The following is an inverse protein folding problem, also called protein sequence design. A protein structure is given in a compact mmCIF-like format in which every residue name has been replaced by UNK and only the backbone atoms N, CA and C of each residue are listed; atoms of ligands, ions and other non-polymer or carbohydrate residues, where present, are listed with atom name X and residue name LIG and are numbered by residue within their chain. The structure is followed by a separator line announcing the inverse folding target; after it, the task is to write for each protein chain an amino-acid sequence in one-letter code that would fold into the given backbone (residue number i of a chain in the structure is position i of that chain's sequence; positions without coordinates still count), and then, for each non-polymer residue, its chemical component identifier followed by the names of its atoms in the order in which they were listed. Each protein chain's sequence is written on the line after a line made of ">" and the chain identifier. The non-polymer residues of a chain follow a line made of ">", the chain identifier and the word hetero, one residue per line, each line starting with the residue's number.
data_IF_956239026602
#
_entry.id   IF_956239026602
#
_cell.length_a   1.000
_cell.length_b   1.000
_cell.length_c   1.000
_cell.angle_alpha   90.00
_cell.angle_beta   90.00
_cell.angle_gamma   90.00
#
_symmetry.space_group_name_H-M   'P 1'
#
loop_
_entity.id
_entity.type
_entity.pdbx_description
1 polymer ?
#
# COMPACT_ATOMS: atom_id res chain seq x y z
N UNK A 1 3.02 -4.14 -18.73
CA UNK A 1 2.21 -3.99 -17.52
C UNK A 1 2.90 -3.68 -16.79
N UNK A 2 2.72 -2.77 -15.44
CA UNK A 2 3.52 -2.44 -14.26
C UNK A 2 3.13 -3.12 -13.34
N UNK A 3 4.43 -2.68 -12.59
CA UNK A 3 4.37 -3.19 -10.86
C UNK A 3 4.37 -2.11 -10.34
N UNK A 4 3.39 -1.99 -9.62
CA UNK A 4 3.45 -0.99 -8.01
C UNK A 4 3.77 -1.45 -6.90
N UNK A 5 5.19 -1.01 -6.68
CA UNK A 5 5.66 -1.82 -5.31
C UNK A 5 5.16 -0.40 -3.92
N UNK A 6 4.10 -1.28 -3.19
CA UNK A 6 3.73 -0.49 -2.30
C UNK A 6 3.95 -0.23 -1.15
N UNK A 7 4.11 0.49 0.01
CA UNK A 7 3.84 -0.14 1.40
C UNK A 7 3.54 1.10 1.99
N UNK A 8 2.92 1.37 3.50
CA UNK A 8 2.21 2.40 4.30
C UNK A 8 2.84 2.23 5.33
N UNK A 9 2.83 3.53 5.83
CA UNK A 9 3.16 3.44 7.23
C UNK A 9 1.27 3.91 8.04
N UNK A 10 0.83 3.70 9.02
CA UNK A 10 0.15 3.44 10.19
C UNK A 10 0.30 4.13 11.31
N UNK A 11 -0.90 4.82 12.10
CA UNK A 11 -0.95 5.76 13.07
C UNK A 11 -2.07 4.59 14.30
N UNK A 12 -2.05 4.59 15.15
CA UNK A 12 -2.59 3.78 16.11
C UNK A 12 -3.34 4.30 17.17
N UNK A 13 -4.26 4.36 18.20
CA UNK A 13 -4.88 4.28 19.49
C UNK A 13 -3.92 4.86 20.74
N UNK A 14 -3.43 6.12 21.20
CA UNK A 14 -2.16 6.19 21.80
C UNK A 14 -2.87 5.87 23.39
N UNK A 15 -3.77 5.40 23.50
CA UNK A 15 -4.45 5.08 24.95
C UNK A 15 -4.61 3.26 25.10
N UNK A 16 -4.13 2.58 26.40
CA UNK A 16 -4.94 1.77 26.23
C UNK A 16 -5.60 0.89 25.98
N UNK A 17 -6.62 -0.44 26.63
CA UNK A 17 -7.18 -1.62 25.62
C UNK A 17 -8.49 -1.09 26.06
N UNK A 18 -9.34 -0.52 24.72
CA UNK A 18 -10.40 0.26 24.58
C UNK A 18 -10.77 1.28 24.16
N UNK A 19 -9.53 2.05 23.41
CA UNK A 19 -9.64 3.44 22.51
C UNK A 19 -9.55 2.99 21.43
N UNK A 20 -9.65 1.65 21.27
CA UNK A 20 -8.89 1.18 19.56
C UNK A 20 -10.36 1.39 18.73
N UNK A 21 -11.09 2.14 17.65
CA UNK A 21 -11.40 1.45 16.56
C UNK A 21 -11.41 0.10 16.28
N UNK A 22 -11.86 -0.85 16.84
CA UNK A 22 -12.23 -2.37 15.97
C UNK A 22 -12.46 -2.06 14.18
N UNK A 23 -13.02 -1.35 13.60
CA UNK A 23 -13.41 -0.98 12.03
C UNK A 23 -12.18 -0.69 11.44
N UNK A 24 -11.47 0.57 12.45
CA UNK A 24 -10.00 0.74 11.71
C UNK A 24 -8.69 1.03 12.73
N UNK A 25 -8.22 -0.33 13.56
CA UNK A 25 -7.06 -0.45 14.22
C UNK A 25 -6.04 0.50 13.62
N UNK A 26 -5.61 0.31 13.04
CA UNK A 26 -4.35 1.43 12.23
C UNK A 26 -4.93 2.03 11.25
N UNK A 27 -4.78 3.44 10.92
CA UNK A 27 -5.06 4.38 10.43
C UNK A 27 -3.99 4.75 9.32
N UNK A 28 -3.85 4.77 7.89
CA UNK A 28 -2.33 4.96 7.13
C UNK A 28 -2.39 6.67 7.12
N UNK A 29 -1.24 6.48 7.42
CA UNK A 29 -0.67 8.05 7.67
C UNK A 29 0.33 8.26 6.39
N UNK A 30 0.77 7.45 6.09
CA UNK A 30 1.55 7.62 4.93
C UNK A 30 1.64 6.75 3.71
N UNK A 31 1.40 6.63 2.41
CA UNK A 31 1.31 6.26 1.28
C UNK A 31 2.72 6.38 0.47
N UNK A 32 3.59 5.15 0.38
CA UNK A 32 4.77 5.37 -0.43
C UNK A 32 5.16 3.67 -1.58
N UNK A 33 5.02 4.71 -2.71
CA UNK A 33 5.23 3.65 -3.69
C UNK A 33 6.35 4.17 -4.74
N UNK A 34 6.71 2.72 -5.45
CA UNK A 34 8.02 2.82 -6.38
C UNK A 34 7.04 2.45 -7.76
N UNK A 35 6.85 2.61 -8.96
CA UNK A 35 6.60 2.32 -10.25
C UNK A 35 7.59 1.62 -11.08
N UNK A 36 7.63 0.44 -11.44
CA UNK A 36 8.26 -0.07 -12.09
C UNK A 36 7.82 -0.59 -13.26
N UNK A 37 8.49 -0.76 -14.61
CA UNK A 37 7.65 -1.06 -16.08
C UNK A 37 8.08 -2.89 -16.20
N UNK A 38 7.88 -3.25 -16.95
CA UNK A 38 7.86 -4.75 -17.58
C UNK A 38 9.39 -5.45 -17.19
N UNK A 39 10.33 -4.38 -17.59
CA UNK A 39 11.53 -4.73 -17.60
C UNK A 39 11.94 -4.54 -15.89
N UNK A 40 11.03 -4.22 -14.99
CA UNK A 40 11.28 -4.34 -13.56
C UNK A 40 12.30 -2.29 -13.40
N UNK A 41 12.13 -1.73 -14.43
CA UNK A 41 13.55 0.04 -14.66
C UNK A 41 12.07 0.67 -14.01
N UNK A 42 12.76 1.46 -12.66
CA UNK A 42 12.08 2.76 -12.08
C UNK A 42 11.44 3.63 -13.24
N UNK A 43 9.96 3.52 -13.23
CA UNK A 43 9.13 4.75 -14.13
C UNK A 43 8.80 5.83 -13.34
N UNK A 44 9.05 5.74 -11.98
CA UNK A 44 8.11 6.82 -11.23
C UNK A 44 8.15 6.43 -9.51
N UNK A 45 7.97 7.13 -8.78
CA UNK A 45 7.43 7.57 -7.09
C UNK A 45 6.32 8.04 -6.92
N UNK A 46 5.79 7.48 -5.88
CA UNK A 46 4.89 8.22 -4.96
C UNK A 46 5.52 8.38 -3.47
N UNK A 47 5.27 9.39 -2.63
CA UNK A 47 5.15 9.61 -1.81
C UNK A 47 4.28 10.95 -0.94
N UNK A 48 3.03 10.94 -0.09
CA UNK A 48 2.31 11.55 0.28
C UNK A 48 1.95 11.14 1.81
N UNK A 49 1.73 12.16 3.06
CA UNK A 49 1.94 11.99 4.05
C UNK A 49 -0.07 11.99 4.07
N UNK A 50 -0.38 11.90 4.71
CA UNK A 50 -2.15 11.66 5.16
C UNK A 50 -2.19 12.14 6.47
N UNK A 51 -3.37 13.18 6.47
CA UNK A 51 -3.92 14.03 7.84
C UNK A 51 -4.77 12.74 8.44
N UNK A 52 -4.91 12.26 9.74
CA UNK A 52 -5.32 11.22 10.31
C UNK A 52 -7.32 11.92 10.60
N UNK A 53 -7.95 11.52 10.81
CA UNK A 53 -9.26 11.74 11.20
C UNK A 53 -9.39 10.88 12.13
N UNK A 54 -9.13 9.24 12.15
CA UNK A 54 -9.04 8.70 13.76
C UNK A 54 -8.46 9.23 14.79
N UNK A 55 -7.06 8.57 14.70
CA UNK A 55 -6.28 9.18 15.77
C UNK A 55 -5.82 10.24 15.62
N UNK A 56 -6.23 11.09 15.63
CA UNK A 56 -5.37 12.92 15.46
C UNK A 56 -4.29 13.07 15.87
N UNK A 57 -3.76 12.18 17.39
CA UNK A 57 -2.81 12.42 17.88
C UNK A 57 -2.32 11.35 17.38
N UNK A 58 -0.58 11.66 16.94
CA UNK A 58 0.36 10.75 16.66
C UNK A 58 1.23 9.71 17.62
N UNK A 59 0.85 8.39 17.66
CA UNK A 59 1.35 7.58 18.54
C UNK A 59 3.13 7.51 18.93
N UNK A 60 3.39 7.42 20.05
CA UNK A 60 4.71 7.54 20.11
C UNK A 60 5.25 6.72 19.21
N UNK A 61 5.39 5.25 19.39
CA UNK A 61 5.91 3.99 18.42
C UNK A 61 5.85 4.75 17.57
N UNK A 62 4.61 5.12 16.37
CA UNK A 62 5.08 5.48 15.06
C UNK A 62 5.96 6.63 14.60
N UNK A 63 5.94 7.69 15.71
CA UNK A 63 6.64 8.89 15.61
C UNK A 63 7.92 8.23 15.55
N UNK A 64 8.44 7.66 16.57
CA UNK A 64 9.67 7.34 16.79
C UNK A 64 10.57 6.10 16.04
N UNK A 65 9.58 5.19 15.05
CA UNK A 65 10.04 4.57 14.45
C UNK A 65 10.28 5.29 12.66
N UNK A 66 8.94 6.05 12.11
CA UNK A 66 8.57 6.73 11.60
C UNK A 66 9.73 7.62 10.76
N UNK A 67 10.06 8.77 11.97
CA UNK A 67 9.93 10.45 11.99
C UNK A 67 9.04 11.07 11.89
N UNK A 68 7.92 10.65 11.24
CA UNK A 68 6.98 11.67 10.66
C UNK A 68 6.56 12.14 12.20
N UNK A 69 6.32 13.83 11.87
CA UNK A 69 5.69 15.02 12.85
C UNK A 69 4.09 14.71 12.87
N UNK A 70 3.68 15.56 13.82
CA UNK A 70 2.55 15.81 14.30
C UNK A 70 2.21 17.25 13.26
N UNK A 71 2.64 17.77 13.05
CA UNK A 71 2.74 19.24 12.48
C UNK A 71 2.35 18.86 11.02
N UNK A 72 3.74 17.71 10.73
CA UNK A 72 4.10 17.32 8.88
C UNK A 72 1.85 16.96 8.89
N UNK A 73 1.81 16.19 9.58
CA UNK A 73 0.59 15.30 9.51
C UNK A 73 -1.11 16.31 9.27
N UNK A 74 -0.86 17.19 10.39
CA UNK A 74 -1.24 18.49 10.40
C UNK A 74 -1.63 19.03 9.75
N UNK A 75 -0.47 19.55 8.23
CA UNK A 75 -0.44 20.03 7.28
C UNK A 75 -1.07 19.37 5.86
N UNK A 76 -1.14 17.96 5.74
CA UNK A 76 -1.22 17.03 5.09
C UNK A 76 -2.71 17.15 4.19
N UNK A 77 -2.95 16.28 3.12
CA UNK A 77 -4.59 16.42 3.15
C UNK A 77 -5.18 14.90 3.44
N UNK A 78 -6.66 14.58 3.28
CA UNK A 78 -7.25 14.08 3.81
C UNK A 78 -6.89 12.57 2.94
N UNK A 79 -7.39 11.46 3.83
CA UNK A 79 -6.67 9.90 3.15
C UNK A 79 -7.42 10.08 1.67
N UNK A 80 -9.01 10.34 2.04
CA UNK A 80 -9.66 9.89 0.45
C UNK A 80 -9.38 11.07 -0.96
N UNK A 81 -8.07 12.29 -0.38
CA UNK A 81 -7.57 13.11 -1.51
C UNK A 81 -6.32 11.94 -2.20
N UNK A 82 -5.41 11.52 -1.24
CA UNK A 82 -4.19 10.75 -1.08
C UNK A 82 -4.44 9.88 -2.22
N UNK A 83 -5.98 9.00 -1.25
CA UNK A 83 -5.98 7.71 -2.34
C UNK A 83 -5.90 8.19 -3.58
N UNK A 84 -7.25 9.00 -3.68
CA UNK A 84 -7.75 9.12 -5.08
C UNK A 84 -5.90 9.50 -6.27
N UNK A 85 -5.03 10.69 -5.92
CA UNK A 85 -4.07 10.90 -6.28
C UNK A 85 -3.45 9.24 -6.54
N UNK A 86 -3.05 8.66 -5.67
CA UNK A 86 -2.62 7.35 -5.78
C UNK A 86 -2.94 6.11 -6.77
N UNK A 87 -4.24 6.13 -6.70
CA UNK A 87 -4.95 5.45 -7.48
C UNK A 87 -4.72 5.88 -8.81
N UNK A 88 -5.16 7.19 -9.52
CA UNK A 88 -4.83 7.89 -10.65
C UNK A 88 -3.10 7.49 -11.28
N UNK A 89 -2.18 7.55 -10.03
CA UNK A 89 -0.67 7.46 -10.40
C UNK A 89 -0.04 5.90 -10.67
N UNK A 90 -1.06 5.25 -10.06
CA UNK A 90 -0.95 3.92 -10.09
C UNK A 90 -1.27 3.00 -11.90
N UNK A 91 -2.31 4.36 -12.44
CA UNK A 91 -3.04 3.76 -14.09
C UNK A 91 -3.89 2.84 -14.06
N UNK A 92 -3.84 2.10 -14.90
CA UNK A 92 -4.74 1.00 -15.49
C UNK A 92 -4.33 -0.30 -15.58
N UNK A 93 -3.07 -0.43 -15.96
CA UNK A 93 -2.57 -1.75 -16.62
C UNK A 93 -1.01 -1.75 -14.77
N UNK A 94 -1.68 -2.47 -13.97
CA UNK A 94 -0.63 -2.74 -12.82
C UNK A 94 -0.75 -3.88 -12.39
N UNK A 95 0.55 -4.53 -11.28
CA UNK A 95 -0.09 -5.32 -10.33
C UNK A 95 0.38 -4.85 -8.95
N UNK A 96 -0.10 -5.04 -8.01
CA UNK A 96 0.76 -4.71 -6.63
C UNK A 96 1.22 -5.28 -6.02
N UNK A 97 3.02 -4.93 -5.64
CA UNK A 97 3.52 -5.57 -4.75
C UNK A 97 4.12 -5.32 -3.59
N UNK A 98 4.34 -6.13 -2.78
CA UNK A 98 4.07 -5.76 -0.96
C UNK A 98 4.78 -6.44 -0.15
N UNK A 99 5.83 -6.12 1.06
CA UNK A 99 6.33 -7.10 1.69
C UNK A 99 5.59 -7.35 2.52
N UNK A 100 5.16 -9.05 2.28
CA UNK A 100 3.89 -9.17 3.02
C UNK A 100 2.52 -9.01 2.36
N UNK A 101 1.26 -9.16 3.48
CA UNK A 101 0.49 -8.73 3.21
C UNK A 101 -0.43 -7.60 3.60
N UNK A 102 -0.13 -7.24 5.23
CA UNK A 102 -0.65 -6.76 5.62
C UNK A 102 -0.79 -5.57 5.17
N UNK A 103 -0.08 -4.44 3.92
CA UNK A 103 -0.12 -3.36 3.65
C UNK A 103 -1.69 -2.88 2.49
N UNK A 104 -2.00 -4.16 2.12
CA UNK A 104 -3.64 -4.49 1.13
C UNK A 104 -4.13 -4.83 2.11
N UNK A 105 -4.26 -5.47 3.32
CA UNK A 105 -5.60 -5.74 4.36
C UNK A 105 -5.79 -4.25 4.87
N UNK A 106 -4.86 -3.92 5.41
CA UNK A 106 -4.91 -2.20 6.14
C UNK A 106 -5.37 -1.02 5.17
N UNK A 107 -4.46 -1.13 4.00
CA UNK A 107 -5.53 -0.48 2.80
C UNK A 107 -6.69 -0.73 2.65
N UNK A 108 -7.08 -1.95 2.24
CA UNK A 108 -8.89 -2.09 2.42
C UNK A 108 -9.89 -1.71 3.83
N UNK A 109 -8.78 -1.97 4.77
CA UNK A 109 -9.89 -1.89 5.99
C UNK A 109 -10.09 -0.30 6.13
N UNK A 110 -8.82 0.81 5.58
CA UNK A 110 -9.14 2.00 5.82
C UNK A 110 -10.11 2.85 4.31
N UNK A 111 -9.92 2.35 3.05
CA UNK A 111 -11.03 2.29 2.13
C UNK A 111 -12.35 1.95 2.89
N UNK A 112 -12.83 1.12 3.26
CA UNK A 112 -13.71 0.56 3.71
C UNK A 112 -14.56 1.33 4.82
N UNK A 113 -13.78 1.72 5.88
CA UNK A 113 -14.25 2.51 6.65
C UNK A 113 -14.36 4.18 6.36
N UNK A 114 -13.80 4.27 5.29
CA UNK A 114 -13.91 5.78 4.71
C UNK A 114 -15.18 5.61 4.02
N UNK A 115 -15.29 4.59 3.14
CA UNK A 115 -16.42 4.35 2.08
C UNK A 115 -16.11 4.58 0.83
N UNK A 116 -14.90 4.24 0.49
CA UNK A 116 -14.15 4.36 -0.70
C UNK A 116 -13.47 3.14 -1.49
N UNK A 117 -13.95 1.62 -0.69
CA UNK A 117 -14.19 0.46 -1.70
C UNK A 117 -13.98 0.80 -3.17
N UNK A 118 -15.02 1.54 -3.53
CA UNK A 118 -15.82 1.25 -5.18
C UNK A 118 -14.37 1.88 -5.78
N UNK A 119 -12.95 2.54 -5.12
CA UNK A 119 -12.17 2.91 -6.16
C UNK A 119 -10.98 1.70 -5.98
N UNK A 120 -10.99 0.82 -5.54
CA UNK A 120 -10.45 -0.42 -5.45
C UNK A 120 -11.16 -1.79 -5.40
N UNK A 121 -11.96 -2.45 -6.52
CA UNK A 121 -12.57 -3.28 -6.75
C UNK A 121 -11.60 -4.27 -6.46
N UNK A 122 -12.06 -5.37 -5.72
CA UNK A 122 -11.40 -6.50 -5.61
C UNK A 122 -11.83 -8.17 -6.15
N UNK A 123 -11.24 -9.15 -6.07
CA UNK A 123 -9.90 -9.52 -5.38
C UNK A 123 -8.66 -8.49 -6.25
N UNK A 124 -7.90 -8.10 -5.50
CA UNK A 124 -7.06 -7.54 -5.80
C UNK A 124 -5.81 -8.13 -6.41
N UNK A 125 -5.14 -8.29 -6.93
CA UNK A 125 -3.80 -8.94 -7.55
C UNK A 125 -2.49 -8.57 -7.06
N UNK A 126 -1.76 -9.16 -6.21
CA UNK A 126 -0.29 -8.93 -5.71
C UNK A 126 0.46 -10.05 -6.22
N UNK A 127 1.72 -9.67 -6.19
CA UNK A 127 2.66 -10.35 -5.90
C UNK A 127 3.23 -10.07 -4.45
N UNK A 128 3.86 -11.11 -3.36
CA UNK A 128 3.91 -11.29 -1.83
C UNK A 128 5.24 -11.07 -2.27
N UNK A 129 6.55 -9.99 -1.83
CA UNK A 129 7.69 -9.99 -2.58
C UNK A 129 8.47 -10.86 -1.43
N UNK A 130 7.79 -10.18 -0.21
CA UNK A 130 8.50 -11.46 0.79
C UNK A 130 8.75 -13.23 0.51
N UNK A 131 7.38 -13.54 0.44
CA UNK A 131 6.81 -14.98 0.20
C UNK A 131 7.76 -15.44 -0.71
N UNK A 132 8.10 -14.33 -2.32
CA UNK A 132 8.97 -14.78 -2.88
C UNK A 132 10.41 -15.42 -2.81
N UNK A 133 10.90 -13.79 -1.88
CA UNK A 133 12.02 -14.03 -1.22
C UNK A 133 12.66 -15.81 -0.33
N UNK A 134 11.47 -16.36 0.43
CA UNK A 134 11.27 -16.70 1.07
C UNK A 134 11.14 -18.69 0.57
N UNK A 135 10.37 -17.85 -0.67
CA UNK A 135 10.75 -20.04 -1.41
C UNK A 135 12.03 -19.94 -2.29
N UNK A 136 12.57 -18.89 -2.55
CA UNK A 136 13.73 -18.50 -3.55
C UNK A 136 15.43 -18.42 -2.44
N UNK A 137 15.32 -17.64 -1.61
CA UNK A 137 16.59 -17.64 -0.86
C UNK A 137 16.84 -17.91 0.83
N UNK A 138 15.19 -17.96 1.58
CA UNK A 138 15.48 -18.33 2.76
C UNK A 138 14.31 -19.20 3.67
N UNK A 139 14.67 -20.52 2.35
CA UNK A 139 13.91 -21.60 2.66
C UNK A 139 13.18 -22.31 4.08
N UNK A 140 13.83 -21.81 5.15
CA UNK A 140 13.01 -22.36 6.72
C UNK A 140 12.85 -20.99 7.43
N UNK A 141 12.81 -19.91 7.27
CA UNK A 141 12.49 -18.76 7.77
C UNK A 141 11.08 -18.51 7.57
N UNK A 142 10.67 -18.67 9.01
CA UNK A 142 8.85 -18.76 9.37
C UNK A 142 8.61 -16.95 9.35
N UNK A 143 9.53 -15.62 9.19
CA UNK A 143 9.31 -14.72 9.19
C UNK A 143 10.55 -13.64 9.10
N UNK A 144 11.14 -12.90 7.24
CA UNK A 144 12.01 -12.53 7.38
C UNK A 144 11.96 -11.21 7.40
N UNK A 145 12.22 -10.23 7.84
CA UNK A 145 12.04 -8.64 7.53
C UNK A 145 12.35 -8.14 6.38
N UNK A 146 12.34 -7.04 6.04
CA UNK A 146 12.87 -6.64 4.40
C UNK A 146 14.10 -5.95 4.88
N UNK A 147 14.74 -5.56 5.77
CA UNK A 147 16.24 -5.36 6.39
C UNK A 147 16.94 -6.81 6.12
N UNK A 148 16.57 -7.77 7.03
CA UNK A 148 17.39 -8.96 6.15
C UNK A 148 17.08 -9.51 4.72
N UNK A 149 16.57 -9.13 4.39
CA UNK A 149 16.64 -9.17 2.63
C UNK A 149 17.47 -8.60 2.19
N UNK A 150 17.11 -6.77 2.42
CA UNK A 150 18.30 -6.06 2.04
C UNK A 150 19.79 -6.27 1.79
N UNK A 151 20.17 -6.96 3.54
CA UNK A 151 21.42 -7.08 3.98
C UNK A 151 21.72 -8.83 3.18
N UNK A 152 20.53 -9.84 3.01
CA UNK A 152 21.12 -10.78 1.88
C UNK A 152 21.51 -10.21 0.67
N UNK A 153 21.00 -9.40 -0.17
CA UNK A 153 21.36 -9.45 -1.25
C UNK A 153 22.73 -7.80 -1.11
N UNK A 154 23.01 -7.37 -0.03
CA UNK A 154 23.85 -6.67 -0.01
C UNK A 154 23.69 -5.29 -0.69
N UNK A 155 22.35 -4.97 -0.41
CA UNK A 155 21.81 -3.80 -0.91
C UNK A 155 22.38 -2.79 -0.32
N UNK A 156 22.84 -1.46 -0.84
CA UNK A 156 23.01 0.30 -0.37
C UNK A 156 22.20 0.68 0.50
N UNK A 157 22.25 0.72 1.92
CA UNK A 157 21.40 1.40 2.97
C UNK A 157 21.46 2.89 2.89
N UNK A 158 21.49 3.74 1.70
CA UNK A 158 21.01 5.31 1.41
C UNK A 158 20.17 5.61 2.08
N UNK A 159 19.00 4.87 2.71
CA UNK A 159 17.99 5.96 3.20
C UNK A 159 17.59 5.03 4.70
N UNK A 160 16.77 5.69 5.51
CA UNK A 160 16.23 4.91 6.45
C UNK A 160 15.47 3.94 6.10
N UNK A 161 15.28 2.84 6.78
CA UNK A 161 13.60 2.10 6.58
C UNK A 161 12.51 2.92 7.41
N UNK A 162 11.20 2.91 7.59
CA UNK A 162 10.57 2.96 7.84
C UNK A 162 9.44 3.99 7.96
N UNK A 163 10.02 4.93 6.47
CA UNK A 163 9.35 5.73 5.44
C UNK A 163 8.48 5.16 4.12
N UNK A 164 7.44 5.01 4.37
CA UNK A 164 6.74 3.94 3.00
C UNK A 164 7.33 3.96 1.58
N UNK A 165 7.80 5.44 1.35
CA UNK A 165 8.60 4.96 0.01
C UNK A 165 9.89 4.40 0.01
N UNK A 166 10.56 5.03 0.92
CA UNK A 166 11.94 3.79 1.47
C UNK A 166 11.84 2.50 1.33
N UNK A 167 10.79 1.99 2.14
CA UNK A 167 10.35 0.48 2.45
C UNK A 167 10.09 0.00 1.06
N UNK A 168 8.72 0.69 0.01
CA UNK A 168 8.78 0.15 -1.03
C UNK A 168 9.96 0.13 -2.07
N UNK A 169 11.09 1.28 -1.57
CA UNK A 169 12.21 1.55 -3.27
C UNK A 169 13.08 0.46 -2.55
N UNK A 170 13.63 -0.03 -1.28
CA UNK A 170 13.99 -1.47 -0.86
C UNK A 170 13.11 -3.09 -1.23
N UNK A 171 11.95 -2.89 -1.03
CA UNK A 171 11.03 -3.74 -1.83
C UNK A 171 11.11 -3.83 -3.37
N UNK A 172 11.08 -2.63 -3.56
CA UNK A 172 11.57 -3.06 -5.20
C UNK A 172 13.02 -3.23 -5.69
N UNK A 173 14.02 -3.20 -4.90
CA UNK A 173 15.12 -3.48 -5.16
C UNK A 173 15.16 -5.31 -4.75
N UNK A 174 14.96 -5.71 -3.73
CA UNK A 174 14.90 -7.08 -3.28
C UNK A 174 14.06 -7.86 -4.85
N UNK A 175 12.70 -7.15 -5.25
CA UNK A 175 12.25 -7.65 -6.41
C UNK A 175 12.84 -7.87 -7.45
N UNK A 176 13.89 -6.59 -7.59
CA UNK A 176 14.66 -6.90 -9.13
C UNK A 176 16.02 -8.05 -8.85
N UNK A 177 15.95 -8.53 -7.58
CA UNK A 177 17.46 -9.51 -7.30
C UNK A 177 16.57 -10.79 -7.43
N UNK A 178 15.25 -11.03 -7.35
CA UNK A 178 14.68 -12.17 -7.15
C UNK A 178 14.45 -12.55 -8.68
N UNK A 179 15.12 -14.00 -9.07
CA UNK A 179 14.51 -14.74 -9.94
C UNK A 179 13.33 -14.92 -10.50
N UNK A 180 12.61 -13.82 -10.86
CA UNK A 180 11.27 -13.66 -11.35
C UNK A 180 10.58 -14.87 -12.37
N UNK A 181 11.14 -15.46 -13.29
CA UNK A 181 10.85 -16.53 -14.13
C UNK A 181 10.76 -17.84 -12.58
N UNK A 182 11.91 -17.97 -12.03
CA UNK A 182 11.78 -19.30 -10.80
C UNK A 182 10.27 -18.93 -9.71
N UNK A 183 10.63 -17.62 -9.64
CA UNK A 183 9.43 -17.63 -8.25
C UNK A 183 8.50 -17.53 -8.70
N UNK A 184 7.69 -17.22 -10.03
CA UNK A 184 6.35 -17.71 -11.08
C UNK A 184 6.19 -19.09 -11.14
N UNK A 185 6.98 -19.72 -11.39
CA UNK A 185 7.25 -21.25 -11.34
C UNK A 185 6.43 -21.58 -9.92
N UNK A 186 6.98 -21.45 -8.90
CA UNK A 186 6.85 -22.48 -7.50
C UNK A 186 5.66 -20.96 -7.01
N UNK A 187 5.07 -20.09 -7.40
CA UNK A 187 4.05 -19.43 -6.97
C UNK A 187 3.38 -18.73 -7.77
N UNK A 188 1.74 -19.06 -7.69
CA UNK A 188 1.09 -18.39 -8.74
C UNK A 188 0.35 -17.20 -7.80
N UNK A 189 0.12 -15.90 -8.90
CA UNK A 189 -0.53 -14.82 -8.13
C UNK A 189 -1.00 -14.40 -6.99
N UNK A 190 -1.40 -14.23 -6.07
CA UNK A 190 -1.97 -13.95 -4.87
C UNK A 190 -3.13 -13.10 -4.94
N UNK A 191 -4.07 -12.89 -4.33
CA UNK A 191 -5.66 -12.85 -4.53
C UNK A 191 -6.06 -11.98 -2.92
N UNK A 192 -5.36 -10.90 -2.85
CA UNK A 192 -6.35 -10.14 -1.67
C UNK A 192 -7.67 -10.44 -1.24
N UNK A 193 -7.59 -11.37 -0.36
CA UNK A 193 -9.09 -11.24 0.25
C UNK A 193 -9.29 -10.89 1.78
N UNK A 194 -10.78 -10.17 1.98
CA UNK A 194 -10.49 -9.25 3.47
C UNK A 194 -10.61 -10.73 4.27
N UNK A 195 -9.77 -11.24 5.13
CA UNK A 195 -10.11 -12.31 6.00
C UNK A 195 -11.03 -12.09 6.98
N UNK A 196 -11.67 -11.17 7.27
CA UNK A 196 -12.75 -10.31 8.52
C UNK A 196 -13.94 -10.95 7.95
N UNK A 197 -14.08 -11.22 6.20
CA UNK A 197 -15.56 -11.37 6.22
C UNK A 197 -16.01 -13.09 6.17
N UNK A 198 -15.96 -13.88 7.12
CA UNK A 198 -16.75 -14.43 6.90
C UNK A 198 -18.32 -14.41 6.97
N UNK A 199 -19.25 -14.48 5.65
CA UNK A 199 -20.23 -13.74 5.39
C UNK A 199 -20.49 -12.64 4.55
N UNK A 200 -19.50 -11.68 4.37
CA UNK A 200 -19.72 -10.72 3.31
C UNK A 200 -18.94 -10.81 2.31
N UNK A 201 -19.02 -12.08 1.40
CA UNK A 201 -18.15 -11.90 0.63
C UNK A 201 -18.09 -10.62 -0.64
N UNK A 202 -17.08 -9.57 -0.10
CA UNK A 202 -17.13 -8.00 -0.63
C UNK A 202 -16.99 -8.99 -2.42
N UNK A 203 -17.44 -9.72 -3.33
CA UNK A 203 -16.76 -9.93 -4.20
C UNK A 203 -16.40 -8.33 -5.02
N UNK A 204 -15.62 -7.81 -5.10
CA UNK A 204 -15.03 -6.60 -5.68
C UNK A 204 -14.31 -7.23 -7.32
N UNK A 205 -15.53 -6.84 -8.16
CA UNK A 205 -15.10 -7.10 -9.54
C UNK A 205 -13.76 -6.14 -10.06
N UNK A 206 -13.02 -6.71 -10.22
CA UNK A 206 -12.00 -5.86 -11.14
C UNK A 206 -12.25 -4.97 -12.22
N UNK A 207 -13.60 -5.46 -12.91
CA UNK A 207 -14.16 -4.73 -13.76
C UNK A 207 -14.83 -3.45 -13.71
N UNK A 208 -15.21 -2.94 -12.30
CA UNK A 208 -16.08 -1.60 -12.33
C UNK A 208 -14.47 -0.67 -11.61
N UNK A 209 -13.61 -1.45 -11.31
CA UNK A 209 -12.30 -0.50 -10.77
C UNK A 209 -12.35 0.44 -11.97
N UNK A 210 -11.99 -0.22 -13.51
CA UNK A 210 -11.89 -0.29 -15.24
C UNK A 210 -12.49 0.88 -15.40
N UNK A 211 -13.85 0.32 -14.85
CA UNK A 211 -15.45 1.89 -15.61
C UNK A 211 -15.13 2.76 -14.35
N UNK A 212 -14.37 3.01 -13.41
CA UNK A 212 -14.71 4.25 -12.59
C UNK A 212 -13.33 5.23 -13.12
N UNK A 213 -12.43 4.48 -13.32
CA UNK A 213 -11.00 5.12 -13.42
C UNK A 213 -10.72 5.50 -15.05
N UNK A 214 -11.28 4.50 -15.64
CA UNK A 214 -11.50 4.83 -17.34
C UNK A 214 -11.91 5.90 -17.97
N UNK A 215 -12.31 7.10 -17.15
CA UNK A 215 -12.66 8.67 -17.38
C UNK A 215 -10.92 8.72 -16.88
N UNK A 216 -10.03 9.16 -18.25
CA UNK A 216 -8.93 9.79 -18.16
C UNK A 216 -9.22 11.13 -17.40
N UNK A 217 -8.63 11.50 -16.16
CA UNK A 217 -8.73 12.83 -15.84
C UNK A 217 -7.33 12.89 -15.42
N UNK A 218 -6.74 13.56 -16.73
CA UNK A 218 -5.38 14.27 -16.60
C UNK A 218 -4.89 15.26 -15.44
N UNK A 219 -5.56 15.62 -14.92
CA UNK A 219 -5.32 16.11 -13.26
C UNK A 219 -6.11 15.81 -12.31
N UNK A 220 -5.17 16.02 -10.98
CA UNK A 220 -6.08 15.60 -9.69
C UNK A 220 -7.62 16.36 -10.09
N UNK A 221 -7.19 17.86 -10.59
CA UNK A 221 -8.35 19.17 -10.53
C UNK A 221 -9.77 18.70 -10.83
N UNK A 222 -9.55 17.49 -12.22
CA UNK A 222 -10.25 17.14 -13.12
C UNK A 222 -10.74 15.81 -12.23
N UNK A 223 -10.06 15.61 -11.48
CA UNK A 223 -10.81 14.06 -10.57
C UNK A 223 -11.27 14.53 -9.65
N UNK A 224 -11.18 15.57 -9.34
CA UNK A 224 -12.05 15.66 -7.71
C UNK A 224 -13.12 16.96 -8.36
N UNK A 225 -13.20 16.96 -9.61
CA UNK A 225 -14.04 18.08 -9.74
C UNK A 225 -15.55 16.91 -10.83
N UNK A 226 -15.01 16.02 -10.73
CA UNK A 226 -16.13 14.67 -11.32
C UNK A 226 -17.05 14.22 -10.28
N UNK A 227 -18.59 14.61 -10.14
CA UNK A 227 -20.01 13.99 -8.83
C UNK A 227 -19.69 13.12 -8.86
N UNK A 228 -19.01 11.82 -9.32
CA UNK A 228 -19.13 10.51 -8.59
C UNK A 228 -17.66 10.28 -7.87
N UNK A 229 -16.68 10.51 -8.60
CA UNK A 229 -15.80 11.18 -7.29
C UNK A 229 -16.06 11.99 -5.98
N UNK A 230 -16.54 12.92 -6.17
CA UNK A 230 -16.82 13.85 -5.28
C UNK A 230 -17.95 13.31 -4.26
N UNK A 231 -18.61 12.21 -4.66
CA UNK A 231 -19.74 11.76 -3.93
C UNK A 231 -19.19 10.61 -3.33
N UNK A 232 -17.86 9.40 -3.41
CA UNK A 232 -16.93 9.14 -2.75
C UNK A 232 -15.91 9.45 -1.32
N UNK A 233 -16.06 10.86 -1.58
CA UNK A 233 -15.10 11.89 -0.55
C UNK A 233 -15.82 12.29 0.15
N UNK A 234 -16.89 12.77 -0.07
CA UNK A 234 -17.98 13.28 1.33
C UNK A 234 -18.71 12.11 2.28
#
# INVERSE_FOLDING_TARGET
>A
MNYVVVDFEWNQACYGKGSENRKIPFEIIEIGAVKLDENLKEIGRFSRTIRPKVYKKLHYITRDLTGITQEELCASDPFSYVLVDFMLWCGKDYIFCTWGNMDLVELQRNMKYYGLLDLLKGPVKYYNVQKFFRLLCAHDASAVSLESAVDYFQLPKEVGFHRAVNDAAYTADVFRRIDQEEAKKLYSIDYYQNPQSKGDEIHLRYDSYYKYISRVFDTREEALADREVLSLIH
#
